data_IF_391421822632
#
_entry.id   IF_391421822632
#
_cell.length_a   1.000
_cell.length_b   1.000
_cell.length_c   1.000
_cell.angle_alpha   90.00
_cell.angle_beta   90.00
_cell.angle_gamma   90.00
#
_symmetry.space_group_name_H-M   'P 1'
#
loop_
_entity.id
_entity.type
_entity.pdbx_description
1 polymer ?
#
# COMPACT_ATOMS: atom_id res chain seq x y z
N UNK A 1 -15.82 37.67 30.47
CA UNK A 1 -16.12 37.16 29.47
C UNK A 1 -15.88 35.53 28.87
N UNK A 2 -15.94 34.55 29.03
CA UNK A 2 -14.78 33.61 28.58
C UNK A 2 -15.14 33.44 27.22
N UNK A 3 -13.95 33.33 26.85
CA UNK A 3 -13.81 33.19 24.86
C UNK A 3 -14.75 31.57 24.68
N UNK A 4 -15.69 31.26 23.66
CA UNK A 4 -16.38 30.44 23.29
C UNK A 4 -15.09 29.51 22.58
N UNK A 5 -14.48 28.38 23.00
CA UNK A 5 -13.75 27.44 22.69
C UNK A 5 -14.83 26.21 21.51
N UNK A 6 -14.32 26.98 20.57
CA UNK A 6 -14.86 26.19 19.40
C UNK A 6 -14.29 24.57 19.43
N UNK A 7 -15.57 23.78 20.20
CA UNK A 7 -15.13 22.42 20.27
C UNK A 7 -15.49 21.43 18.46
N UNK A 8 -13.97 20.66 18.68
CA UNK A 8 -14.36 19.88 17.61
C UNK A 8 -15.65 19.62 17.18
N UNK A 9 -16.77 19.58 16.03
CA UNK A 9 -17.87 19.10 15.95
C UNK A 9 -17.70 17.65 15.80
N UNK A 10 -18.40 16.99 16.57
CA UNK A 10 -18.42 15.51 16.09
C UNK A 10 -19.36 15.34 14.98
N UNK A 11 -18.60 15.32 13.83
CA UNK A 11 -19.17 15.24 12.55
C UNK A 11 -18.99 13.51 12.18
N UNK A 12 -20.28 13.09 12.41
CA UNK A 12 -20.71 11.57 12.08
C UNK A 12 -20.06 10.79 11.61
N UNK A 13 -19.40 9.60 12.66
CA UNK A 13 -19.27 8.40 12.53
C UNK A 13 -18.35 7.78 11.03
N UNK A 14 -18.06 8.38 10.28
CA UNK A 14 -16.79 8.11 9.43
C UNK A 14 -15.27 7.39 10.26
N UNK A 15 -15.34 6.13 10.03
CA UNK A 15 -14.49 5.56 10.15
C UNK A 15 -13.11 5.50 9.44
N UNK A 16 -12.16 6.51 9.76
CA UNK A 16 -10.95 6.84 8.97
C UNK A 16 -9.81 5.59 9.52
N UNK A 17 -10.46 4.92 8.26
CA UNK A 17 -9.54 3.66 7.79
C UNK A 17 -8.32 4.29 6.99
N UNK A 18 -6.80 4.05 7.19
CA UNK A 18 -5.78 4.30 6.71
C UNK A 18 -4.50 3.04 6.55
N UNK A 19 -5.04 2.33 5.05
CA UNK A 19 -4.21 1.29 5.37
C UNK A 19 -2.77 1.81 5.08
N UNK A 20 -1.81 0.55 5.80
CA UNK A 20 -0.19 0.44 5.63
C UNK A 20 0.59 -0.24 5.41
N UNK A 21 0.75 -0.38 4.26
CA UNK A 21 1.56 -1.74 3.90
C UNK A 21 3.12 -1.92 3.92
N UNK A 22 3.91 -2.18 4.42
CA UNK A 22 5.00 -2.72 4.86
C UNK A 22 5.49 -3.38 3.74
N UNK A 23 7.03 -3.24 3.55
CA UNK A 23 7.71 -3.32 2.76
C UNK A 23 7.82 -5.01 2.36
N UNK A 24 7.93 -6.16 1.58
CA UNK A 24 7.54 -7.31 1.48
C UNK A 24 8.48 -7.76 0.41
N UNK A 25 9.56 -6.88 -0.75
CA UNK A 25 9.54 -7.78 -1.62
C UNK A 25 9.40 -8.18 -2.62
N UNK A 26 9.56 -9.74 -3.32
CA UNK A 26 8.59 -10.10 -3.95
C UNK A 26 7.21 -10.68 -4.00
N UNK A 27 7.16 -10.21 -2.03
CA UNK A 27 6.01 -10.80 -1.81
C UNK A 27 4.55 -9.80 -1.81
N UNK A 28 5.05 -8.91 -2.36
CA UNK A 28 4.15 -7.32 -2.83
C UNK A 28 2.65 -8.24 -3.46
N UNK A 29 2.40 -9.09 -4.14
CA UNK A 29 1.37 -9.70 -4.74
C UNK A 29 0.54 -10.02 -3.70
N UNK A 30 0.78 -10.17 -2.02
CA UNK A 30 -0.03 -10.31 -0.85
C UNK A 30 -1.08 -8.56 -1.11
N UNK A 31 -0.13 -7.57 -1.17
CA UNK A 31 -1.03 -6.55 -0.69
C UNK A 31 -2.34 -5.92 -1.73
N UNK A 32 -1.78 -6.55 -3.22
CA UNK A 32 -3.19 -6.56 -4.05
C UNK A 32 -4.20 -7.65 -3.37
N UNK A 33 -4.53 -8.94 -2.81
CA UNK A 33 -5.05 -9.54 -2.11
C UNK A 33 -6.29 -8.39 -1.03
N UNK A 34 -5.30 -8.11 -0.47
CA UNK A 34 -5.43 -7.40 1.27
C UNK A 34 -6.69 -5.64 0.27
N UNK A 35 -5.98 -5.16 -0.55
CA UNK A 35 -6.75 -4.22 -1.39
C UNK A 35 -8.44 -4.96 -1.65
N UNK A 36 -8.32 -5.66 -2.10
CA UNK A 36 -9.42 -6.75 -3.11
C UNK A 36 -10.16 -7.20 -2.07
N UNK A 37 -10.18 -7.38 -0.31
CA UNK A 37 -10.65 -8.25 -0.06
C UNK A 37 -11.45 -6.57 0.86
N UNK A 38 -10.43 -5.55 1.01
CA UNK A 38 -11.24 -4.03 1.35
C UNK A 38 -12.44 -3.78 0.37
N UNK A 39 -12.00 -4.10 -1.25
CA UNK A 39 -13.45 -3.55 -1.83
C UNK A 39 -14.49 -4.47 -1.51
N UNK A 40 -14.23 -5.96 -1.46
CA UNK A 40 -15.10 -6.64 -1.23
C UNK A 40 -15.67 -6.56 -0.04
N UNK A 41 -15.45 -6.08 1.29
CA UNK A 41 -16.10 -5.68 2.43
C UNK A 41 -16.53 -4.23 2.16
N UNK A 42 -16.45 -3.25 1.06
CA UNK A 42 -17.19 -2.02 1.06
C UNK A 42 -16.51 -1.44 1.99
N UNK A 43 -14.70 -0.88 2.41
CA UNK A 43 -14.69 -0.44 3.52
C UNK A 43 -13.95 0.70 2.34
N UNK A 44 -14.36 1.71 2.15
CA UNK A 44 -13.80 2.74 1.57
C UNK A 44 -12.51 3.42 2.28
N UNK A 45 -11.86 4.14 2.17
CA UNK A 45 -10.74 5.19 2.59
C UNK A 45 -10.11 6.24 1.36
N UNK A 46 -9.31 7.17 2.07
CA UNK A 46 -9.14 8.08 1.11
C UNK A 46 -7.69 8.49 1.30
N UNK A 47 -7.15 7.58 1.99
CA UNK A 47 -5.33 8.12 2.26
C UNK A 47 -5.04 6.14 2.82
N UNK A 48 -4.02 6.24 1.91
CA UNK A 48 -3.03 4.81 2.32
C UNK A 48 -1.26 5.39 1.99
N UNK A 49 -0.61 4.26 2.44
CA UNK A 49 0.95 4.36 2.77
C UNK A 49 1.44 3.27 2.36
N UNK A 50 2.23 3.11 1.69
CA UNK A 50 3.33 2.30 1.24
C UNK A 50 5.18 2.32 1.30
N UNK A 51 5.56 1.04 0.92
CA UNK A 51 7.10 1.23 1.48
C UNK A 51 8.01 -0.11 0.94
N UNK A 52 8.77 0.71 -0.26
CA UNK A 52 9.59 -0.89 -0.57
C UNK A 52 8.37 -1.47 -1.79
N UNK A 53 8.32 -2.73 -2.11
CA UNK A 53 7.18 -3.65 -2.64
C UNK A 53 5.67 -3.39 -2.36
N UNK A 54 5.31 -2.53 -1.39
CA UNK A 54 4.27 -2.01 -1.28
C UNK A 54 3.91 -0.71 -1.50
N UNK A 55 4.89 0.20 -1.48
CA UNK A 55 4.81 1.68 -2.34
C UNK A 55 4.06 1.19 -3.63
N UNK A 56 5.22 -0.12 -4.51
CA UNK A 56 4.88 -0.13 -5.62
C UNK A 56 3.19 -0.37 -5.96
N UNK A 57 2.48 -1.00 -4.61
CA UNK A 57 1.04 -1.59 -5.00
C UNK A 57 0.44 -0.74 -4.70
N UNK A 58 0.85 0.17 -3.90
CA UNK A 58 0.01 1.28 -3.37
C UNK A 58 0.04 2.55 -4.06
N UNK A 59 0.83 2.42 -5.15
CA UNK A 59 0.86 3.58 -6.19
C UNK A 59 0.15 3.96 -7.38
N UNK A 60 0.29 2.12 -7.93
CA UNK A 60 -0.98 1.71 -8.83
C UNK A 60 -2.05 1.48 -8.44
N UNK A 61 -2.70 1.74 -7.62
CA UNK A 61 -3.78 1.46 -6.42
C UNK A 61 -4.53 3.25 -6.32
N UNK A 62 -3.66 3.98 -5.83
CA UNK A 62 -3.79 5.14 -5.78
C UNK A 62 -3.98 5.99 -7.20
N UNK A 63 -3.52 5.06 -7.87
CA UNK A 63 -3.57 6.03 -9.58
C UNK A 63 -4.65 5.20 -11.01
N UNK A 64 -5.40 4.52 -9.37
CA UNK A 64 -6.81 4.18 -10.13
C UNK A 64 -6.67 3.22 -11.51
N UNK A 65 -5.73 2.21 -11.21
CA UNK A 65 -5.50 0.58 -11.99
C UNK A 65 -6.46 0.37 -11.31
N UNK A 66 -7.22 -0.79 -12.01
CA UNK A 66 -7.85 -1.77 -11.89
C UNK A 66 -6.73 -2.80 -10.97
N UNK A 67 -7.33 -3.33 -9.82
CA UNK A 67 -6.68 -4.47 -8.93
C UNK A 67 -6.38 -5.34 -10.17
N UNK A 68 -7.32 -6.24 -11.03
CA UNK A 68 -7.09 -7.24 -11.93
C UNK A 68 -6.12 -7.08 -12.73
N UNK A 69 -5.91 -5.52 -13.13
CA UNK A 69 -4.83 -5.33 -14.35
C UNK A 69 -3.45 -5.41 -13.18
N UNK A 70 -3.13 -4.87 -11.87
CA UNK A 70 -2.14 -5.01 -11.23
C UNK A 70 -1.74 -6.32 -11.02
N UNK A 71 -2.43 -7.15 -10.43
CA UNK A 71 -3.01 -8.91 -10.09
C UNK A 71 -1.89 -9.49 -11.61
N UNK A 72 -2.47 -9.09 -13.12
CA UNK A 72 -1.33 -9.32 -14.17
C UNK A 72 -0.14 -9.18 -14.53
N UNK A 73 -0.15 -8.08 -14.17
CA UNK A 73 1.32 -7.07 -14.39
C UNK A 73 2.01 -7.82 -13.04
N UNK A 74 1.72 -8.12 -12.00
CA UNK A 74 2.08 -8.91 -10.58
C UNK A 74 2.66 -10.49 -11.08
N UNK A 75 1.63 -10.93 -11.59
CA UNK A 75 2.03 -12.24 -12.16
C UNK A 75 2.71 -12.36 -13.24
N UNK A 76 3.31 -11.57 -13.88
CA UNK A 76 3.73 -11.98 -15.44
C UNK A 76 5.11 -10.48 -14.67
N UNK A 77 5.56 -10.07 -13.90
CA UNK A 77 6.93 -9.98 -13.36
C UNK A 77 7.76 -10.66 -12.77
N UNK A 78 8.70 -10.58 -13.40
CA UNK A 78 10.19 -11.39 -13.35
C UNK A 78 10.76 -10.65 -12.12
N UNK A 79 10.09 -10.84 -10.50
CA UNK A 79 10.97 -10.21 -9.23
C UNK A 79 12.39 -10.49 -9.41
N UNK A 80 12.58 -11.37 -10.14
CA UNK A 80 14.29 -11.95 -9.79
C UNK A 80 15.07 -10.78 -10.31
N UNK A 81 14.70 -10.16 -11.23
CA UNK A 81 15.60 -8.73 -11.80
C UNK A 81 15.84 -7.59 -10.73
N UNK A 82 14.53 -7.92 -9.29
CA UNK A 82 14.73 -6.53 -8.39
C UNK A 82 16.03 -7.33 -7.41
N UNK A 83 16.49 -8.33 -7.13
CA UNK A 83 17.49 -9.08 -6.46
C UNK A 83 18.79 -8.45 -6.78
N UNK A 84 19.13 -7.05 -6.15
CA UNK A 84 20.17 -6.87 -6.50
C UNK A 84 21.40 -7.09 -5.78
N UNK A 85 22.48 -7.28 -5.95
CA UNK A 85 23.67 -7.57 -5.02
C UNK A 85 23.66 -8.07 -3.42
N UNK A 86 23.40 -9.36 -2.62
CA UNK A 86 23.22 -9.53 -1.65
C UNK A 86 24.81 -8.30 -0.51
N UNK A 87 24.40 -8.69 0.81
CA UNK A 87 25.49 -7.97 0.92
C UNK A 87 26.42 -8.86 1.21
N UNK A 88 26.65 -9.90 0.87
CA UNK A 88 27.88 -10.60 0.75
C UNK A 88 28.16 -10.61 -0.71
N UNK A 89 27.47 -10.70 -1.76
CA UNK A 89 27.94 -9.93 -2.99
C UNK A 89 28.25 -8.70 -2.92
N UNK A 90 28.36 -7.83 -2.19
CA UNK A 90 28.94 -6.65 -2.15
C UNK A 90 30.41 -7.31 -0.97
N UNK A 91 29.92 -7.41 -0.60
CA UNK A 91 31.15 -7.70 0.50
C UNK A 91 32.54 -8.29 -0.21
N UNK A 92 32.25 -9.06 -1.27
CA UNK A 92 33.48 -10.13 -1.88
C UNK A 92 33.61 -9.40 -3.45
N UNK A 93 32.61 -8.73 -3.72
CA UNK A 93 32.84 -7.63 -4.90
C UNK A 93 33.95 -7.14 -4.74
N UNK A 94 35.22 -7.33 -4.09
CA UNK A 94 36.66 -6.81 -4.18
C UNK A 94 37.55 -6.94 -4.88
#
# INVERSE_FOLDING_TARGET
MPLSSSQPTEENGVCRLVPIFAGGGTRLATHIGILKALEELKIEFEHLVGVSGGSIISSFYAAGIPLDEIRELALNTDFNQFRGFSLVTLSFAR
#
